data_IF_808550878954
#
_entry.id   IF_808550878954
#
_cell.length_a   1.000
_cell.length_b   1.000
_cell.length_c   1.000
_cell.angle_alpha   90.00
_cell.angle_beta   90.00
_cell.angle_gamma   90.00
#
_symmetry.space_group_name_H-M   'P 1'
#
loop_
_entity.id
_entity.type
_entity.pdbx_description
1 polymer ?
#
# COMPACT_ATOMS: atom_id res chain seq x y z
N UNK A 1 17.24 6.52 -12.35
CA UNK A 1 16.33 5.93 -11.85
C UNK A 1 16.67 6.91 -10.35
N UNK A 2 15.93 7.24 -9.60
CA UNK A 2 15.87 7.59 -8.26
C UNK A 2 16.49 6.55 -7.11
N UNK A 3 17.49 7.16 -6.33
CA UNK A 3 18.36 5.98 -5.39
C UNK A 3 17.69 5.39 -4.24
N UNK A 4 16.55 5.84 -4.23
CA UNK A 4 15.27 5.01 -3.22
C UNK A 4 14.04 4.73 -3.81
N UNK A 5 13.54 3.56 -3.20
CA UNK A 5 12.51 3.17 -3.36
C UNK A 5 11.04 4.03 -3.19
N UNK A 6 10.24 3.96 -4.16
CA UNK A 6 9.30 5.29 -4.71
C UNK A 6 8.98 5.03 -3.14
N UNK A 7 8.13 3.99 -2.29
CA UNK A 7 7.09 3.98 -0.92
C UNK A 7 7.88 4.79 -0.15
N UNK A 8 9.50 4.76 -0.10
CA UNK A 8 10.24 5.25 0.99
C UNK A 8 10.31 7.01 0.82
N UNK A 9 10.39 7.78 -0.46
CA UNK A 9 10.35 8.46 -0.79
C UNK A 9 8.83 9.29 -0.64
N UNK A 10 7.74 8.51 -0.82
CA UNK A 10 6.34 9.05 -0.29
C UNK A 10 6.17 9.12 0.89
N UNK A 11 6.86 8.09 2.15
CA UNK A 11 7.03 7.99 3.43
C UNK A 11 7.65 9.60 3.69
N UNK A 12 8.75 9.48 3.13
CA UNK A 12 9.87 11.33 3.03
C UNK A 12 8.80 12.20 3.48
N UNK A 13 7.72 12.32 2.40
CA UNK A 13 6.59 13.32 2.26
C UNK A 13 5.95 13.79 4.11
N UNK A 14 6.16 12.46 4.57
CA UNK A 14 5.09 12.62 5.55
C UNK A 14 5.88 13.08 7.13
N UNK A 15 7.34 13.09 6.64
CA UNK A 15 8.53 12.95 7.87
C UNK A 15 9.30 14.23 7.54
N UNK A 16 8.36 14.98 8.03
CA UNK A 16 9.49 16.57 7.39
C UNK A 16 11.11 16.89 7.67
N UNK A 17 11.76 15.66 8.89
CA UNK A 17 13.16 15.89 9.48
C UNK A 17 13.59 14.05 9.16
N UNK A 18 13.17 13.27 8.41
CA UNK A 18 13.91 12.07 8.33
C UNK A 18 14.07 11.92 6.47
N UNK A 19 15.16 11.48 6.62
CA UNK A 19 15.57 11.54 4.96
C UNK A 19 15.25 10.03 5.04
N UNK A 20 15.60 9.74 3.74
CA UNK A 20 14.85 8.39 2.72
C UNK A 20 15.48 7.06 3.43
N UNK A 21 17.03 7.18 3.74
CA UNK A 21 17.70 6.09 4.40
C UNK A 21 17.46 5.91 5.49
N UNK A 22 16.84 7.30 6.33
CA UNK A 22 16.69 7.03 8.14
C UNK A 22 15.19 6.37 7.95
N UNK A 23 13.68 6.71 7.32
CA UNK A 23 12.59 6.26 7.02
C UNK A 23 13.27 3.99 6.71
N UNK A 24 14.25 3.73 5.84
CA UNK A 24 14.66 2.41 5.40
C UNK A 24 14.58 1.78 6.79
N UNK A 25 15.57 2.29 7.37
CA UNK A 25 16.23 1.98 8.61
C UNK A 25 15.18 1.73 9.93
N UNK A 26 14.38 2.94 9.83
CA UNK A 26 13.05 2.70 10.78
C UNK A 26 12.09 1.66 10.73
N UNK A 27 11.89 1.55 8.82
CA UNK A 27 11.19 0.31 8.49
C UNK A 27 11.54 -0.82 8.59
N UNK A 28 13.07 -1.11 8.41
CA UNK A 28 13.95 -2.28 8.79
C UNK A 28 13.91 -2.90 10.78
N UNK A 29 13.74 -2.15 11.33
CA UNK A 29 13.67 -1.97 13.34
C UNK A 29 12.32 -2.46 13.43
N UNK A 30 11.29 -1.79 12.29
CA UNK A 30 9.86 -2.09 12.80
C UNK A 30 9.68 -3.78 12.22
N UNK A 31 10.28 -4.10 11.14
CA UNK A 31 10.43 -5.15 10.71
C UNK A 31 10.73 -6.45 11.43
N UNK A 32 11.95 -5.90 11.97
CA UNK A 32 12.29 -7.37 12.87
C UNK A 32 12.22 -6.86 14.57
N UNK A 33 11.30 -6.56 14.84
CA UNK A 33 11.01 -6.23 15.86
C UNK A 33 10.06 -7.48 16.44
N UNK A 34 10.62 -8.16 17.49
CA UNK A 34 9.81 -9.22 17.69
C UNK A 34 9.09 -8.96 19.14
N UNK A 35 9.56 -8.31 20.06
CA UNK A 35 8.44 -7.92 20.88
C UNK A 35 7.35 -7.05 20.41
N UNK A 36 6.06 -7.14 21.22
CA UNK A 36 4.75 -6.94 20.68
C UNK A 36 4.10 -6.88 21.96
N UNK A 37 3.17 -5.54 21.92
CA UNK A 37 3.00 -4.51 21.41
C UNK A 37 4.74 -3.83 21.69
N UNK A 38 4.90 -2.78 20.93
CA UNK A 38 6.49 -2.18 21.11
C UNK A 38 6.52 -0.30 21.32
N UNK A 39 7.43 0.06 22.06
CA UNK A 39 7.02 0.87 21.89
C UNK A 39 8.40 2.13 20.86
N UNK A 40 8.00 3.71 21.45
CA UNK A 40 9.02 4.34 20.61
C UNK A 40 10.19 4.05 20.83
N UNK A 41 10.45 3.89 22.19
CA UNK A 41 11.92 3.72 22.87
C UNK A 41 12.41 2.02 22.38
N UNK A 42 11.85 1.61 22.24
CA UNK A 42 12.20 -0.03 21.76
C UNK A 42 12.74 0.13 20.12
N UNK A 43 12.08 1.43 19.18
CA UNK A 43 12.05 1.24 17.99
C UNK A 43 13.63 2.35 18.49
N UNK A 44 14.10 3.25 19.12
CA UNK A 44 15.21 3.96 19.43
C UNK A 44 16.24 3.24 19.67
N UNK A 45 16.41 2.12 20.65
CA UNK A 45 17.29 1.28 20.90
C UNK A 45 17.79 0.44 19.51
N UNK A 46 16.76 0.22 18.85
CA UNK A 46 17.30 -0.32 17.15
C UNK A 46 18.23 0.62 16.39
N UNK A 47 18.13 1.88 16.31
CA UNK A 47 18.37 3.14 15.72
C UNK A 47 20.10 3.54 16.01
N UNK A 48 20.34 3.92 15.28
CA UNK A 48 21.79 4.45 15.08
C UNK A 48 22.02 5.66 16.17
N UNK A 49 22.25 6.09 17.21
CA UNK A 49 22.30 7.53 17.80
C UNK A 49 21.94 8.72 17.18
N UNK A 50 22.96 9.16 15.84
CA UNK A 50 22.65 10.28 15.47
C UNK A 50 21.45 10.54 15.10
N UNK A 51 20.50 9.31 14.79
CA UNK A 51 18.74 9.67 14.61
C UNK A 51 18.20 9.93 16.08
N UNK A 52 18.73 9.25 16.92
CA UNK A 52 17.48 9.31 18.58
C UNK A 52 17.84 10.22 19.03
N UNK A 53 19.09 10.89 19.16
CA UNK A 53 19.65 11.90 20.27
C UNK A 53 18.83 12.97 19.57
N UNK A 54 18.92 13.64 18.46
CA UNK A 54 17.68 14.74 17.80
C UNK A 54 16.27 14.45 18.47
N UNK A 55 15.68 15.18 19.48
CA UNK A 55 14.19 15.26 19.76
C UNK A 55 13.31 15.26 19.12
N UNK A 56 13.47 16.18 17.57
CA UNK A 56 13.20 16.53 16.57
C UNK A 56 12.87 15.48 15.08
N UNK A 57 14.00 14.90 15.22
CA UNK A 57 13.74 13.51 14.54
C UNK A 57 12.85 12.12 15.32
N UNK A 58 13.09 12.43 16.13
CA UNK A 58 12.29 11.17 17.19
C UNK A 58 11.06 11.81 17.38
N UNK A 59 11.18 13.03 17.45
CA UNK A 59 9.46 13.02 17.16
C UNK A 59 8.95 12.67 15.76
N UNK A 60 9.74 12.87 14.66
CA UNK A 60 9.15 12.76 13.31
C UNK A 60 9.65 11.57 13.18
N UNK A 61 9.44 10.36 14.03
CA UNK A 61 9.80 9.24 14.07
C UNK A 61 8.61 8.58 14.71
N UNK A 62 8.21 9.20 15.72
CA UNK A 62 6.85 8.88 16.09
C UNK A 62 5.43 9.62 14.86
N UNK A 63 5.47 10.19 14.56
CA UNK A 63 4.84 10.54 13.11
C UNK A 63 4.65 9.71 12.03
N UNK A 64 5.94 8.87 11.72
CA UNK A 64 5.92 7.81 10.90
C UNK A 64 5.23 6.75 11.31
N UNK A 65 5.20 6.82 12.52
CA UNK A 65 4.64 5.38 13.14
C UNK A 65 2.96 5.55 12.91
N UNK A 66 3.09 6.85 13.62
CA UNK A 66 1.27 7.59 13.24
C UNK A 66 0.63 7.31 11.61
N UNK A 67 1.90 7.89 10.28
CA UNK A 67 1.31 7.54 9.35
C UNK A 67 1.35 6.06 9.10
N UNK A 68 2.32 4.91 9.48
CA UNK A 68 1.77 3.70 9.65
C UNK A 68 0.64 2.83 10.18
N UNK A 69 0.25 3.60 10.83
CA UNK A 69 -1.22 3.26 11.53
C UNK A 69 -2.23 3.84 10.82
N UNK A 70 -2.16 4.94 10.40
CA UNK A 70 -3.53 5.82 9.18
C UNK A 70 -3.56 4.81 8.12
N UNK A 71 -2.46 3.93 7.53
CA UNK A 71 -2.34 3.37 6.50
C UNK A 71 -2.98 1.71 6.82
N UNK A 72 -2.46 1.27 7.93
CA UNK A 72 -3.25 0.29 8.61
C UNK A 72 -2.46 -0.98 9.07
N UNK A 73 -0.88 -0.39 8.45
CA UNK A 73 0.53 -1.02 9.07
C UNK A 73 0.64 -1.58 10.62
N UNK A 74 0.42 -1.27 11.36
CA UNK A 74 0.80 -0.82 12.51
C UNK A 74 -1.04 -0.90 13.31
N UNK A 75 -1.45 -1.05 14.09
CA UNK A 75 -2.37 -0.73 15.74
C UNK A 75 -1.93 -0.21 16.78
N UNK A 76 -2.63 0.63 17.24
CA UNK A 76 -2.32 1.68 18.48
C UNK A 76 -3.06 1.03 19.66
N UNK A 77 -2.83 -0.06 20.29
CA UNK A 77 -3.16 -0.20 21.26
C UNK A 77 -3.65 0.64 22.31
N UNK A 78 -2.58 1.34 22.63
CA UNK A 78 -2.55 2.57 23.38
C UNK A 78 -1.42 3.95 23.23
N UNK A 79 -1.60 4.87 23.75
CA UNK A 79 -0.83 6.11 23.13
C UNK A 79 0.45 5.98 22.95
N UNK A 80 0.95 5.00 23.52
CA UNK A 80 2.62 4.77 23.66
C UNK A 80 3.06 3.44 23.15
N UNK A 81 1.98 2.70 22.58
CA UNK A 81 1.86 1.46 22.21
C UNK A 81 1.58 0.92 20.81
N UNK A 82 2.71 0.73 20.03
CA UNK A 82 1.99 0.11 18.56
C UNK A 82 2.41 -1.21 18.49
N UNK A 83 1.47 -2.25 17.58
CA UNK A 83 1.32 -3.76 17.38
C UNK A 83 1.67 -3.77 15.67
N UNK A 84 2.36 -4.41 14.94
CA UNK A 84 2.36 -4.91 13.52
C UNK A 84 1.13 -5.79 13.09
N UNK A 85 0.74 -5.24 12.14
CA UNK A 85 -0.84 -5.92 11.76
C UNK A 85 -0.30 -6.71 10.42
N UNK A 86 1.32 -7.06 10.20
CA UNK A 86 1.95 -7.91 9.14
C UNK A 86 3.47 -8.05 9.88
N UNK A 87 4.26 -8.69 9.15
CA UNK A 87 5.45 -8.96 9.48
C UNK A 87 6.48 -7.92 8.75
N UNK A 88 6.59 -7.24 7.94
CA UNK A 88 6.81 -6.48 7.21
C UNK A 88 5.83 -4.93 6.41
N UNK A 89 6.30 -3.95 6.36
CA UNK A 89 5.66 -2.99 5.29
C UNK A 89 5.06 -3.81 3.61
N UNK A 90 6.18 -4.21 3.13
CA UNK A 90 5.99 -4.99 2.13
C UNK A 90 4.81 -6.14 2.01
N UNK A 91 4.82 -7.42 3.16
CA UNK A 91 3.65 -8.53 3.40
C UNK A 91 2.73 -7.50 3.79
N UNK A 92 2.57 -6.53 3.85
CA UNK A 92 1.23 -5.88 4.09
C UNK A 92 0.61 -5.29 3.20
N UNK A 93 1.46 -4.00 2.34
CA UNK A 93 1.29 -3.90 0.59
C UNK A 93 0.33 -4.80 -0.29
N UNK A 94 1.24 -5.84 0.16
CA UNK A 94 1.27 -6.90 -1.27
C UNK A 94 -0.14 -7.40 -1.55
N UNK A 95 -1.12 -7.40 -1.10
CA UNK A 95 -2.46 -7.72 -1.37
C UNK A 95 -3.10 -6.49 -1.62
N UNK A 96 -2.66 -5.52 -0.72
CA UNK A 96 -3.78 -3.93 -1.42
C UNK A 96 -3.13 -3.73 -2.80
N UNK A 97 -2.25 -3.72 -2.94
CA UNK A 97 -1.33 -3.69 -4.05
C UNK A 97 -2.25 -4.42 -5.39
N UNK A 98 -2.47 -5.68 -5.41
CA UNK A 98 -3.29 -6.36 -6.22
C UNK A 98 -4.87 -5.90 -6.12
N UNK A 99 -5.49 -5.50 -5.14
CA UNK A 99 -6.52 -5.31 -5.34
C UNK A 99 -6.75 -4.02 -5.69
N UNK A 100 -5.90 -3.00 -5.62
CA UNK A 100 -6.01 -1.65 -6.17
C UNK A 100 -5.84 -1.77 -7.48
N UNK A 101 -4.82 -2.12 -8.16
CA UNK A 101 -5.04 -2.90 -9.73
C UNK A 101 -6.39 -3.81 -10.03
N UNK A 102 -7.08 -4.27 -9.15
CA UNK A 102 -8.33 -4.39 -9.81
C UNK A 102 -9.84 -3.76 -9.32
N UNK A 103 -9.35 -2.62 -8.82
CA UNK A 103 -10.58 -1.51 -8.90
C UNK A 103 -9.96 -0.56 -9.60
N UNK A 104 -8.44 -0.56 -10.31
CA UNK A 104 -8.08 0.29 -11.32
C UNK A 104 -8.64 -0.05 -12.92
N UNK A 105 -8.70 -1.12 -12.60
CA UNK A 105 -9.31 -2.13 -14.00
C UNK A 105 -10.78 -2.09 -13.97
N UNK A 106 -11.48 -2.14 -13.24
CA UNK A 106 -12.87 -1.86 -13.38
C UNK A 106 -13.47 -0.79 -13.90
N UNK A 107 -12.90 0.65 -13.58
CA UNK A 107 -12.79 1.70 -14.43
C UNK A 107 -12.98 1.80 -15.97
N UNK A 108 -11.79 0.95 -16.47
CA UNK A 108 -11.80 0.71 -17.65
C UNK A 108 -12.30 -0.08 -18.36
N UNK A 109 -12.48 -1.00 -17.88
CA UNK A 109 -13.31 -2.74 -18.03
C UNK A 109 -14.55 -2.44 -18.70
N UNK A 110 -15.02 -1.30 -18.82
CA UNK A 110 -16.82 -1.42 -19.57
C UNK A 110 -17.24 -1.12 -20.51
N UNK A 111 -16.29 -1.57 -21.50
CA UNK A 111 -16.00 -1.40 -23.13
C UNK A 111 -16.96 -2.46 -23.40
N UNK A 112 -18.64 -2.29 -23.25
CA UNK A 112 -19.14 -3.83 -23.56
C UNK A 112 -18.93 -4.11 -24.73
N UNK A 113 -18.32 -5.54 -25.16
CA UNK A 113 -18.03 -6.34 -26.79
C UNK A 113 -19.76 -6.35 -26.52
N UNK A 114 -20.27 -5.64 -27.90
CA UNK A 114 -21.80 -6.17 -28.41
C UNK A 114 -21.95 -7.48 -28.97
N UNK A 115 -22.46 -8.18 -27.97
CA UNK A 115 -22.65 -9.15 -29.04
C UNK A 115 -23.65 -9.06 -30.05
N UNK A 116 -22.99 -8.86 -31.37
CA UNK A 116 -23.81 -8.43 -32.31
C UNK A 116 -24.34 -9.87 -32.69
N UNK A 117 -25.41 -10.64 -31.85
CA UNK A 117 -26.75 -11.80 -32.77
C UNK A 117 -26.58 -11.33 -34.10
N UNK A 118 -26.13 -11.76 -34.68
CA UNK A 118 -26.56 -12.00 -36.35
C UNK A 118 -27.78 -13.01 -36.71
N UNK A 119 -28.68 -12.28 -37.03
CA UNK A 119 -30.11 -12.95 -36.89
C UNK A 119 -29.90 -13.39 -38.52
N UNK A 120 -29.93 -14.86 -38.79
CA UNK A 120 -29.50 -15.26 -40.00
C UNK A 120 -31.02 -15.06 -40.61
N UNK A 121 -31.00 -14.37 -41.90
CA UNK A 121 -32.47 -13.92 -42.86
C UNK A 121 -32.98 -15.54 -43.21
N UNK A 122 -34.38 -15.90 -42.60
CA UNK A 122 -34.95 -16.83 -42.65
C UNK A 122 -35.70 -16.77 -44.49
N UNK A 123 -35.08 -17.74 -45.19
CA UNK A 123 -35.49 -17.65 -46.44
C UNK A 123 -36.77 -17.30 -47.23
N UNK A 124 -36.74 -15.98 -47.63
CA UNK A 124 -37.60 -15.26 -48.43
C UNK A 124 -38.01 -16.44 -50.00
N UNK A 125 -39.13 -17.28 -50.24
CA UNK A 125 -38.41 -17.86 -51.35
C UNK A 125 -39.84 -19.02 -52.04
N UNK A 126 -40.93 -19.05 -51.19
CA UNK A 126 -42.15 -19.77 -51.61
C UNK A 126 -42.87 -18.49 -52.55
N UNK A 127 -43.16 -18.54 -53.91
CA UNK A 127 -44.38 -18.25 -54.58
C UNK A 127 -43.71 -17.79 -56.12
N UNK A 128 -44.04 -19.08 -56.75
CA UNK A 128 -44.54 -19.07 -57.81
C UNK A 128 -45.11 -20.74 -57.87
N UNK A 129 -46.34 -20.63 -57.73
CA UNK A 129 -48.04 -20.39 -58.76
C UNK A 129 -47.86 -21.29 -59.97
N UNK A 130 -48.47 -22.41 -59.89
CA UNK A 130 -49.05 -23.10 -60.79
C UNK A 130 -49.65 -22.28 -62.34
N UNK A 131 -49.78 -22.99 -63.14
CA UNK A 131 -50.74 -22.25 -64.48
C UNK A 131 -49.76 -22.84 -65.59
#
# INVERSE_FOLDING_TARGET
MGRFHPIVTMLSWKTRLLRPEEIEMILAAIANMHAQPFTLTQVAELLPPEITRDKKKRRSISNLLQALVQIGYLSKPSERKWLKNSQSLSHFLSPLLIELGEVERRVFGQTREERVIRLNPVEQGKMRKNG
#
